data_IF_714823512048
#
_entry.id   IF_714823512048
#
_cell.length_a   1.000
_cell.length_b   1.000
_cell.length_c   1.000
_cell.angle_alpha   90.00
_cell.angle_beta   90.00
_cell.angle_gamma   90.00
#
_symmetry.space_group_name_H-M   'P 1'
#
loop_
_entity.id
_entity.type
_entity.pdbx_description
1 polymer ?
#
# COMPACT_ATOMS: atom_id res chain seq x y z
N UNK A 1 9.37 10.14 -4.39
CA UNK A 1 8.11 10.95 -3.57
C UNK A 1 6.77 11.07 -4.53
N UNK A 2 6.61 10.69 -5.86
CA UNK A 2 5.44 10.44 -6.95
C UNK A 2 5.53 9.61 -6.94
N UNK A 3 6.64 8.25 -6.71
CA UNK A 3 6.06 6.58 -6.80
C UNK A 3 5.45 6.27 -5.74
N UNK A 4 5.69 6.67 -4.26
CA UNK A 4 4.81 6.38 -3.31
C UNK A 4 3.56 6.41 -3.64
N UNK A 5 2.90 7.81 -4.47
CA UNK A 5 1.45 8.06 -4.52
C UNK A 5 0.87 7.13 -5.65
N UNK A 6 1.51 6.89 -6.91
CA UNK A 6 1.31 5.79 -7.76
C UNK A 6 1.76 4.66 -7.87
N UNK A 7 2.55 4.29 -6.74
CA UNK A 7 3.16 3.15 -7.04
C UNK A 7 2.65 1.73 -7.26
N UNK A 8 0.64 1.53 -6.86
CA UNK A 8 0.25 0.93 -7.25
C UNK A 8 -0.98 0.83 -8.73
N UNK A 9 -0.86 2.00 -9.54
CA UNK A 9 -1.11 2.22 -10.65
C UNK A 9 -0.44 2.46 -11.67
N UNK A 10 0.88 2.55 -11.74
CA UNK A 10 2.26 3.02 -12.45
C UNK A 10 3.56 2.03 -12.16
N UNK A 11 3.96 1.66 -12.68
CA UNK A 11 5.38 0.84 -12.98
C UNK A 11 6.20 1.53 -13.25
N UNK A 12 6.62 2.52 -12.95
CA UNK A 12 7.39 3.54 -13.32
C UNK A 12 9.34 2.91 -13.79
N UNK A 13 9.40 1.91 -13.56
CA UNK A 13 10.41 1.19 -14.48
C UNK A 13 9.90 1.14 -15.81
N UNK A 14 8.81 0.70 -16.07
CA UNK A 14 8.50 0.07 -17.15
C UNK A 14 7.26 0.59 -18.36
N UNK A 15 6.47 1.45 -17.72
CA UNK A 15 5.65 2.53 -18.30
C UNK A 15 5.55 3.40 -18.08
N UNK A 16 7.15 4.22 -18.20
CA UNK A 16 7.52 5.78 -18.65
C UNK A 16 7.92 5.60 -20.30
N UNK A 17 7.42 6.84 -20.85
CA UNK A 17 7.33 6.81 -22.52
C UNK A 17 7.93 8.77 -22.39
N UNK A 18 8.31 9.17 -23.52
CA UNK A 18 8.71 10.34 -24.10
C UNK A 18 7.35 10.66 -23.95
N UNK A 19 7.24 11.86 -23.44
CA UNK A 19 6.28 12.60 -23.53
C UNK A 19 5.24 12.45 -22.22
N UNK A 20 5.53 12.15 -21.22
CA UNK A 20 5.00 12.41 -20.31
C UNK A 20 4.85 13.11 -19.11
N UNK A 21 4.22 13.52 -18.47
CA UNK A 21 3.43 14.76 -18.21
C UNK A 21 3.35 14.24 -16.54
N UNK A 22 4.08 15.55 -15.32
CA UNK A 22 3.55 15.14 -13.97
C UNK A 22 3.49 16.95 -13.63
N UNK A 23 2.98 17.00 -12.95
CA UNK A 23 2.40 18.23 -12.38
C UNK A 23 2.27 18.21 -10.83
N UNK A 24 2.83 18.62 -9.65
CA UNK A 24 3.13 18.53 -8.27
C UNK A 24 2.45 19.53 -7.37
N UNK A 25 1.67 19.72 -6.36
CA UNK A 25 1.50 21.18 -5.92
C UNK A 25 1.71 20.18 -4.22
N UNK A 26 2.72 21.55 -3.61
CA UNK A 26 3.23 20.57 -2.34
C UNK A 26 3.57 21.78 -1.50
N UNK A 27 3.47 22.04 0.03
CA UNK A 27 3.68 22.65 0.83
C UNK A 27 5.36 23.04 0.75
N UNK A 28 5.86 24.42 1.23
CA UNK A 28 7.15 24.65 1.26
C UNK A 28 7.15 25.81 2.52
N UNK A 29 8.20 25.65 3.39
CA UNK A 29 8.80 26.61 4.24
C UNK A 29 9.68 27.57 3.57
N UNK A 30 9.02 28.64 3.46
CA UNK A 30 10.50 29.88 3.34
C UNK A 30 10.93 30.69 4.81
N UNK A 31 12.07 30.86 4.47
CA UNK A 31 12.46 32.28 5.87
C UNK A 31 13.47 32.85 5.00
N UNK A 32 13.43 33.85 5.12
CA UNK A 32 13.94 35.32 4.54
C UNK A 32 14.43 35.26 3.10
N UNK A 33 13.40 34.46 2.09
CA UNK A 33 13.99 34.57 0.85
C UNK A 33 14.23 32.77 0.58
N UNK A 34 14.63 32.47 1.16
CA UNK A 34 14.87 30.99 1.08
C UNK A 34 14.50 29.86 1.31
N UNK A 35 14.30 28.76 0.57
CA UNK A 35 13.61 27.65 0.75
C UNK A 35 14.08 26.90 1.94
N UNK A 36 13.61 26.57 3.38
CA UNK A 36 14.31 25.86 4.68
C UNK A 36 13.40 24.24 3.88
N UNK A 37 12.50 24.20 3.95
CA UNK A 37 11.96 22.57 3.52
C UNK A 37 10.96 22.32 2.30
N UNK A 38 10.50 21.22 2.32
CA UNK A 38 9.48 20.77 1.64
C UNK A 38 8.75 20.33 2.17
N UNK A 39 7.37 20.32 2.12
CA UNK A 39 6.28 19.50 3.39
C UNK A 39 5.36 18.50 2.29
N UNK A 40 4.65 18.22 2.59
CA UNK A 40 4.00 16.88 2.14
C UNK A 40 3.30 17.70 0.48
N UNK A 41 3.13 16.49 -0.59
CA UNK A 41 2.57 16.68 -1.46
C UNK A 41 0.98 16.77 -1.32
N UNK A 42 0.79 17.51 -1.70
CA UNK A 42 -1.03 18.14 -1.77
C UNK A 42 -1.29 17.51 -2.89
N UNK A 43 -1.41 17.66 -3.82
CA UNK A 43 -1.88 17.07 -4.98
C UNK A 43 -0.53 16.66 -6.05
N UNK A 44 -1.08 15.35 -6.87
CA UNK A 44 0.21 15.01 -7.71
C UNK A 44 -0.95 14.72 -8.82
N UNK A 45 -0.37 15.22 -10.19
CA UNK A 45 -1.13 14.46 -11.26
C UNK A 45 0.41 13.64 -12.33
N UNK A 46 0.04 12.75 -12.72
CA UNK A 46 0.75 11.62 -13.72
C UNK A 46 -0.01 11.42 -15.45
N UNK A 47 0.57 11.91 -16.80
CA UNK A 47 0.09 11.52 -17.48
C UNK A 47 0.84 10.78 -17.77
N UNK A 48 0.77 9.64 -18.62
CA UNK A 48 1.39 8.54 -19.40
C UNK A 48 0.70 7.48 -20.22
N UNK A 49 1.07 7.10 -21.55
CA UNK A 49 0.06 6.51 -22.40
C UNK A 49 -0.81 6.95 -23.09
N UNK A 50 -1.11 8.92 -22.51
CA UNK A 50 -2.45 9.25 -22.81
C UNK A 50 -3.52 9.07 -21.83
N UNK A 51 -3.28 8.49 -20.51
CA UNK A 51 -3.94 8.45 -19.87
C UNK A 51 -3.76 9.52 -18.10
N UNK A 52 -4.36 10.32 -17.71
CA UNK A 52 -3.96 10.40 -16.50
C UNK A 52 -3.92 9.99 -15.13
N UNK A 53 -3.35 10.20 -14.24
CA UNK A 53 -3.37 9.06 -12.95
C UNK A 53 -3.42 11.01 -11.93
N UNK A 54 -4.52 10.61 -10.49
CA UNK A 54 -4.17 11.55 -9.67
C UNK A 54 -4.31 11.83 -8.58
N UNK A 55 -3.60 11.98 -7.49
CA UNK A 55 -3.55 11.75 -6.47
C UNK A 55 -3.35 13.16 -5.58
N UNK A 56 -4.51 13.08 -4.44
CA UNK A 56 -4.72 14.71 -3.59
C UNK A 56 -5.03 13.63 -1.98
N UNK A 57 -4.15 14.62 -1.80
CA UNK A 57 -4.01 14.23 -0.16
C UNK A 57 -5.14 14.58 0.19
N UNK A 58 -5.67 13.88 1.65
CA UNK A 58 -6.55 13.93 2.59
C UNK A 58 -6.64 13.04 3.92
N UNK A 59 -6.94 14.32 4.65
CA UNK A 59 -6.77 13.82 6.06
C UNK A 59 -7.91 13.52 6.32
N UNK A 60 -8.48 12.22 7.10
CA UNK A 60 -9.71 11.93 7.78
C UNK A 60 -9.61 12.17 9.17
N UNK A 61 -10.57 12.66 9.81
CA UNK A 61 -10.23 12.76 11.83
C UNK A 61 -10.18 11.44 12.01
N UNK A 62 -8.93 12.31 12.62
CA UNK A 62 -8.86 10.60 13.39
C UNK A 62 -7.59 9.70 12.68
N UNK A 63 -7.87 9.87 11.25
CA UNK A 63 -7.24 9.10 10.56
C UNK A 63 -5.35 9.48 9.74
N UNK A 64 -4.39 8.86 9.65
CA UNK A 64 -3.39 9.43 9.10
C UNK A 64 -3.90 10.13 7.40
N UNK A 65 -3.22 10.96 6.99
CA UNK A 65 -3.54 11.58 5.70
C UNK A 65 -3.22 10.17 4.14
N UNK A 66 -3.93 10.02 3.74
CA UNK A 66 -3.85 9.26 2.47
C UNK A 66 -4.06 10.21 1.34
N UNK A 67 -3.79 9.08 0.03
CA UNK A 67 -4.15 10.14 -1.26
C UNK A 67 -5.13 9.24 -1.86
N UNK A 68 -5.99 10.25 -2.69
CA UNK A 68 -7.11 9.73 -3.20
C UNK A 68 -7.24 10.36 -4.88
N UNK A 69 -7.35 9.44 -5.50
CA UNK A 69 -7.84 9.78 -6.73
C UNK A 69 -9.04 10.88 -7.00
N UNK A 70 -9.32 11.35 -7.94
CA UNK A 70 -10.14 12.82 -7.89
C UNK A 70 -11.62 12.23 -7.99
N UNK A 71 -12.09 10.80 -7.85
CA UNK A 71 -13.42 10.35 -7.70
C UNK A 71 -13.47 10.07 -5.78
N UNK A 72 -12.46 10.37 -5.16
CA UNK A 72 -11.88 9.76 -3.73
C UNK A 72 -12.14 8.29 -3.69
N UNK A 73 -11.44 7.70 -4.55
CA UNK A 73 -10.97 6.03 -4.28
C UNK A 73 -9.77 6.56 -3.70
N UNK A 74 -9.30 5.92 -2.84
CA UNK A 74 -8.02 5.39 -2.53
C UNK A 74 -6.76 4.93 -3.08
N UNK A 75 -5.83 5.43 -3.50
CA UNK A 75 -4.49 4.90 -3.87
C UNK A 75 -3.72 3.68 -3.47
N UNK A 76 -3.78 3.95 -2.31
CA UNK A 76 -3.32 2.54 -1.83
C UNK A 76 -4.30 1.09 -1.85
N UNK A 77 -3.71 -0.08 -2.04
CA UNK A 77 -4.42 -1.29 -1.87
C UNK A 77 -5.04 -1.50 -0.71
N UNK A 78 -5.98 -2.01 -0.61
CA UNK A 78 -6.95 -2.53 0.55
C UNK A 78 -6.04 -3.44 1.35
N UNK A 79 -4.93 -4.24 0.85
CA UNK A 79 -4.12 -5.31 1.30
C UNK A 79 -2.67 -5.29 0.14
N UNK A 80 -1.82 -5.20 1.38
CA UNK A 80 -0.24 -5.89 0.64
C UNK A 80 -0.12 -7.78 0.40
N UNK A 81 0.19 -7.82 -0.78
CA UNK A 81 0.31 -9.56 -0.46
C UNK A 81 2.06 -9.89 0.19
N UNK A 82 2.34 -9.02 0.07
CA UNK A 82 4.14 -9.98 0.80
C UNK A 82 3.84 -8.22 1.89
N UNK A 83 3.82 -8.75 3.41
CA UNK A 83 3.66 -8.06 4.65
C UNK A 83 5.34 -8.02 5.56
N UNK A 84 6.29 -8.60 4.42
CA UNK A 84 7.45 -8.46 5.20
C UNK A 84 8.43 -8.40 4.16
N UNK A 85 9.64 -7.38 4.06
CA UNK A 85 10.05 -6.59 2.99
C UNK A 85 11.79 -7.87 2.84
N UNK A 86 12.18 -7.27 1.86
CA UNK A 86 13.23 -8.18 1.61
C UNK A 86 13.39 -9.68 1.89
N UNK A 87 12.04 -10.42 1.07
CA UNK A 87 12.29 -11.89 1.19
C UNK A 87 11.91 -12.70 -0.05
N UNK A 88 11.80 -13.90 -0.17
CA UNK A 88 11.62 -14.57 -1.25
C UNK A 88 10.63 -15.72 -0.84
N UNK A 89 9.77 -15.94 -1.82
CA UNK A 89 8.47 -17.19 -1.25
C UNK A 89 9.57 -18.47 -1.31
N UNK A 90 9.10 -18.93 -0.05
CA UNK A 90 10.45 -20.19 0.70
C UNK A 90 9.32 -21.30 0.69
N UNK A 91 7.83 -20.98 0.47
CA UNK A 91 6.77 -21.71 0.40
C UNK A 91 5.46 -21.39 0.10
N UNK A 92 4.52 -22.34 -0.89
CA UNK A 92 3.47 -21.85 -1.53
C UNK A 92 2.37 -22.54 -0.83
N UNK A 93 1.27 -21.78 -0.97
CA UNK A 93 -0.16 -22.21 -0.89
C UNK A 93 -0.35 -23.60 -1.21
N UNK A 94 -1.42 -24.87 -0.74
CA UNK A 94 -1.84 -25.84 -1.07
C UNK A 94 -0.88 -27.07 -0.64
N UNK A 95 -1.09 -28.27 -1.34
CA UNK A 95 -1.25 -29.67 -0.85
C UNK A 95 0.72 -29.90 -1.08
N UNK A 96 1.47 -29.89 -0.04
CA UNK A 96 3.07 -30.41 -0.20
C UNK A 96 3.11 -31.35 1.34
N UNK A 97 4.49 -32.01 0.58
CA UNK A 97 4.99 -33.06 1.34
C UNK A 97 5.50 -32.25 2.60
N UNK A 98 4.86 -32.09 4.06
CA UNK A 98 5.34 -31.40 4.85
C UNK A 98 6.53 -31.66 5.66
N UNK A 99 7.52 -30.12 5.72
CA UNK A 99 8.89 -30.30 6.06
C UNK A 99 9.47 -31.27 6.87
N UNK A 100 8.87 -31.03 8.31
CA UNK A 100 9.26 -31.76 9.81
C UNK A 100 8.05 -33.32 9.52
N UNK A 101 7.36 -33.28 9.23
CA UNK A 101 6.69 -34.85 9.62
C UNK A 101 6.40 -35.83 8.76
N UNK A 102 7.28 -35.27 7.11
CA UNK A 102 7.15 -36.23 5.89
C UNK A 102 5.93 -36.80 5.00
N UNK A 103 4.75 -36.17 5.81
CA UNK A 103 3.31 -36.66 5.17
C UNK A 103 2.80 -35.10 4.58
N UNK A 104 2.19 -35.94 3.28
CA UNK A 104 1.45 -34.45 2.59
C UNK A 104 0.29 -34.05 3.73
N UNK A 105 0.70 -32.84 3.37
CA UNK A 105 -0.45 -31.80 4.33
C UNK A 105 -0.96 -30.73 3.76
N UNK A 106 -1.75 -29.78 3.50
CA UNK A 106 -2.47 -28.68 3.29
C UNK A 106 -1.54 -27.43 3.66
N UNK A 107 -0.41 -26.91 2.87
CA UNK A 107 -0.34 -25.81 3.04
C UNK A 107 -1.30 -24.28 3.54
N UNK A 108 -1.59 -24.18 4.08
CA UNK A 108 -2.56 -22.98 4.40
C UNK A 108 -2.49 -21.58 4.38
N UNK A 109 -0.88 -21.22 4.40
CA UNK A 109 -0.46 -19.69 4.02
C UNK A 109 0.60 -20.18 2.68
N UNK A 110 0.83 -19.00 2.47
CA UNK A 110 2.58 -18.56 2.05
C UNK A 110 3.49 -18.35 3.22
N UNK A 111 4.65 -19.16 2.78
CA UNK A 111 6.13 -18.72 3.93
C UNK A 111 6.75 -17.77 3.31
N UNK A 112 7.39 -16.93 3.52
CA UNK A 112 8.08 -15.45 3.23
C UNK A 112 9.62 -16.02 3.92
N UNK A 113 10.52 -16.47 3.47
CA UNK A 113 11.96 -16.33 4.06
C UNK A 113 12.59 -15.16 4.12
N UNK A 114 12.94 -14.39 5.26
CA UNK A 114 13.56 -13.30 5.84
C UNK A 114 14.82 -13.68 6.81
N UNK A 115 15.56 -12.92 6.82
CA UNK A 115 16.11 -13.15 8.16
C UNK A 115 15.49 -12.53 9.49
N UNK A 116 15.73 -13.18 10.85
CA UNK A 116 15.14 -13.32 11.71
C UNK A 116 15.48 -11.90 12.79
N UNK A 117 14.53 -11.50 12.69
CA UNK A 117 14.55 -9.83 13.27
C UNK A 117 13.71 -8.87 12.00
N UNK A 118 13.65 -9.06 11.04
CA UNK A 118 12.88 -8.51 9.95
C UNK A 118 11.35 -8.18 10.23
N UNK A 119 11.19 -6.72 10.11
CA UNK A 119 9.84 -6.05 10.62
C UNK A 119 8.56 -6.54 9.74
N UNK A 120 7.68 -7.58 10.11
CA UNK A 120 6.44 -8.11 9.52
C UNK A 120 5.45 -6.93 10.09
N UNK A 121 4.79 -6.32 8.65
CA UNK A 121 3.81 -5.30 8.86
C UNK A 121 2.63 -5.63 8.85
N UNK A 122 1.48 -5.47 8.95
CA UNK A 122 -0.05 -5.55 8.41
C UNK A 122 -0.58 -5.27 7.59
N UNK A 123 -1.02 -5.98 6.20
CA UNK A 123 -1.21 -6.35 5.15
C UNK A 123 -2.46 -5.35 5.16
N UNK A 124 -2.95 -5.21 5.62
CA UNK A 124 -4.55 -3.84 5.46
C UNK A 124 -4.84 -2.99 6.94
N UNK A 125 -5.16 -1.89 6.80
CA UNK A 125 -6.15 -1.82 8.05
C UNK A 125 -6.66 -2.64 9.10
N UNK A 126 -6.91 -2.73 9.90
CA UNK A 126 -7.19 -3.89 10.52
C UNK A 126 -7.63 -3.62 12.55
N UNK A 127 -8.07 -4.54 12.98
CA UNK A 127 -8.74 -4.40 14.23
C UNK A 127 -7.43 -5.92 14.66
N UNK A 128 -6.79 -5.45 15.63
CA UNK A 128 -6.24 -7.01 16.08
C UNK A 128 -6.99 -7.42 17.61
N UNK A 129 -6.93 -8.92 16.52
CA UNK A 129 -8.07 -9.75 17.72
C UNK A 129 -7.27 -11.06 18.21
N UNK A 130 -5.93 -11.21 17.87
CA UNK A 130 -5.49 -12.00 18.61
C UNK A 130 -3.84 -11.58 18.63
N UNK A 131 -2.90 -11.79 20.01
CA UNK A 131 -1.43 -11.77 20.28
C UNK A 131 -0.84 -12.64 21.02
N UNK A 132 -0.56 -13.71 20.81
CA UNK A 132 0.19 -14.37 21.74
C UNK A 132 0.75 -15.97 20.95
N UNK A 133 1.09 -16.93 21.77
CA UNK A 133 1.52 -18.14 21.13
C UNK A 133 0.35 -19.67 20.77
N UNK A 134 0.07 -19.84 19.76
CA UNK A 134 -0.34 -21.35 19.32
C UNK A 134 0.58 -22.07 18.70
N UNK A 135 0.31 -23.59 19.04
CA UNK A 135 0.42 -24.47 18.63
C UNK A 135 0.74 -24.59 17.14
N UNK A 136 2.21 -25.06 16.81
CA UNK A 136 2.39 -24.89 15.43
C UNK A 136 2.94 -23.69 14.69
N UNK A 137 1.98 -22.52 15.32
CA UNK A 137 2.49 -21.94 14.56
C UNK A 137 3.31 -20.90 15.48
N UNK A 138 3.49 -21.07 16.57
CA UNK A 138 4.92 -20.46 17.60
C UNK A 138 3.84 -19.02 18.16
N UNK A 139 4.90 -18.00 18.17
CA UNK A 139 4.50 -16.69 18.34
C UNK A 139 3.33 -16.34 16.94
N UNK A 140 2.38 -15.50 17.46
CA UNK A 140 1.48 -15.22 16.49
C UNK A 140 0.47 -13.88 16.51
N UNK A 141 0.13 -13.41 15.66
CA UNK A 141 -0.58 -11.99 15.53
C UNK A 141 -1.52 -12.33 14.59
N UNK A 142 -3.01 -12.34 14.90
CA UNK A 142 -4.32 -12.78 13.53
C UNK A 142 -4.88 -11.21 13.89
N UNK A 143 -4.98 -10.71 12.75
CA UNK A 143 -5.55 -9.13 12.62
C UNK A 143 -7.11 -9.71 11.77
N UNK A 144 -8.29 -8.73 12.07
CA UNK A 144 -9.63 -8.53 11.39
C UNK A 144 -9.33 -7.20 11.32
N UNK A 145 -9.96 -7.37 9.51
CA UNK A 145 -10.24 -6.25 8.66
C UNK A 145 -11.38 -6.14 8.37
N UNK A 146 -12.34 -7.21 8.74
CA UNK A 146 -13.91 -6.13 8.63
C UNK A 146 -14.00 -7.19 7.30
N UNK A 147 -15.66 -7.18 6.80
CA UNK A 147 -16.17 -8.05 5.60
C UNK A 147 -15.58 -9.20 5.73
N UNK A 148 -15.83 -10.01 6.85
CA UNK A 148 -14.88 -11.37 6.82
C UNK A 148 -13.84 -11.60 6.60
N UNK A 149 -12.55 -10.46 6.53
CA UNK A 149 -11.21 -10.82 5.74
C UNK A 149 -10.37 -10.75 7.08
N UNK A 150 -9.63 -11.47 7.76
CA UNK A 150 -8.73 -11.96 8.26
C UNK A 150 -7.48 -12.40 7.86
N UNK A 151 -6.25 -12.06 8.57
CA UNK A 151 -4.78 -12.43 8.14
C UNK A 151 -4.51 -12.76 9.84
N UNK A 152 -3.16 -14.39 9.20
CA UNK A 152 -2.47 -14.64 10.65
C UNK A 152 -1.02 -14.41 9.79
N UNK A 153 -0.10 -14.04 11.09
CA UNK A 153 1.44 -14.05 10.90
C UNK A 153 1.82 -14.77 12.01
N UNK A 154 2.62 -15.88 11.54
CA UNK A 154 3.08 -17.35 12.30
C UNK A 154 4.94 -17.07 12.42
N UNK A 155 5.16 -17.96 13.16
CA UNK A 155 6.35 -17.72 13.19
C UNK A 155 7.21 -16.73 14.10
N UNK A 156 6.92 -15.70 14.65
CA UNK A 156 7.59 -14.28 15.05
C UNK A 156 8.55 -14.80 15.97
N UNK A 157 9.52 -13.79 16.00
CA UNK A 157 10.51 -13.64 17.21
C UNK A 157 9.69 -13.16 18.53
N UNK A 158 9.23 -12.16 18.40
CA UNK A 158 8.69 -11.22 19.13
C UNK A 158 7.50 -9.94 18.44
N UNK A 159 6.62 -9.80 19.13
CA UNK A 159 5.64 -9.06 18.92
C UNK A 159 5.97 -7.89 18.65
N UNK A 160 5.54 -7.24 18.13
CA UNK A 160 5.40 -5.53 17.61
C UNK A 160 4.51 -4.26 19.16
N UNK A 161 4.63 -3.02 19.03
CA UNK A 161 3.99 -2.44 20.63
C UNK A 161 2.74 -2.55 19.88
N UNK A 162 1.61 -4.07 19.64
CA UNK A 162 0.49 -3.62 19.38
C UNK A 162 -0.37 -4.29 20.95
N UNK A 163 -1.60 -4.26 20.78
CA UNK A 163 -2.61 -5.10 21.69
C UNK A 163 -3.66 -5.64 21.22
N UNK A 164 -4.54 -6.15 21.95
CA UNK A 164 -5.42 -7.31 21.54
C UNK A 164 -6.77 -5.99 21.66
N UNK A 165 -7.57 -6.25 20.56
CA UNK A 165 -8.51 -4.82 20.72
C UNK A 165 -8.12 -3.32 19.69
N UNK A 166 -7.09 -3.25 19.46
CA UNK A 166 -6.26 -2.06 18.94
C UNK A 166 -6.70 -1.71 17.81
N UNK A 167 -7.19 -0.34 17.22
CA UNK A 167 -7.11 -0.93 15.21
C UNK A 167 -5.64 -0.01 14.85
N UNK A 168 -5.13 -0.74 13.88
CA UNK A 168 -3.80 -0.29 13.25
C UNK A 168 -4.28 0.07 11.89
N UNK A 169 -2.85 0.58 11.29
CA UNK A 169 -3.21 0.70 9.77
C UNK A 169 -1.73 -0.21 9.43
N UNK A 170 -2.56 -0.32 8.07
CA UNK A 170 -1.56 -1.00 6.98
C UNK A 170 -0.30 -0.75 6.48
N UNK A 171 0.65 -1.23 6.97
CA UNK A 171 2.04 -1.31 7.41
C UNK A 171 3.02 -0.98 8.80
N UNK A 172 1.58 -0.97 9.33
CA UNK A 172 2.11 -0.91 10.79
C UNK A 172 2.50 -2.34 11.17
N UNK A 173 4.05 -2.18 11.84
CA UNK A 173 5.11 -3.06 12.39
C UNK A 173 4.15 -3.80 13.79
N UNK A 174 3.80 -4.94 13.20
CA UNK A 174 3.19 -6.09 13.87
C UNK A 174 3.61 -7.07 14.83
N UNK A 175 5.05 -7.03 14.69
CA UNK A 175 6.04 -8.48 15.20
C UNK A 175 7.19 -8.58 14.07
N UNK A 176 7.73 -9.29 14.45
CA UNK A 176 9.37 -9.83 13.88
C UNK A 176 9.63 -10.60 13.25
N UNK A 177 10.13 -11.14 12.09
CA UNK A 177 10.42 -12.50 11.41
C UNK A 177 11.17 -13.35 12.63
N UNK A 178 10.78 -14.64 12.76
CA UNK A 178 11.58 -15.66 13.63
C UNK A 178 11.44 -17.01 13.57
N UNK A 179 11.34 -18.15 14.29
CA UNK A 179 11.71 -19.43 13.80
C UNK A 179 10.51 -20.04 14.87
N UNK A 180 9.79 -19.42 15.83
CA UNK A 180 9.22 -20.75 16.85
C UNK A 180 7.99 -21.26 16.28
N UNK A 181 7.87 -22.38 16.85
CA UNK A 181 7.05 -23.38 16.83
C UNK A 181 7.19 -24.61 16.24
N UNK A 182 6.63 -24.57 14.93
CA UNK A 182 6.87 -25.84 14.09
C UNK A 182 7.69 -25.16 12.69
N UNK A 183 8.86 -24.75 13.16
CA UNK A 183 9.53 -24.16 11.71
C UNK A 183 11.06 -24.78 11.82
N UNK A 184 11.37 -24.74 10.63
CA UNK A 184 12.59 -24.95 10.13
C UNK A 184 14.14 -24.08 9.88
N UNK A 185 13.35 -22.76 9.46
CA UNK A 185 14.22 -21.75 9.32
C UNK A 185 13.59 -20.86 9.57
N UNK A 186 14.31 -19.21 9.75
CA UNK A 186 13.60 -18.26 10.20
C UNK A 186 12.94 -17.96 8.66
N UNK A 187 11.59 -17.35 9.09
CA UNK A 187 10.27 -17.57 7.77
C UNK A 187 9.34 -16.46 8.56
N UNK A 188 8.03 -15.64 7.63
CA UNK A 188 6.52 -15.42 7.80
C UNK A 188 5.96 -16.42 7.33
N UNK A 189 5.30 -17.46 8.31
CA UNK A 189 4.08 -17.62 7.86
C UNK A 189 2.99 -17.01 7.88
N UNK A 190 2.07 -16.50 6.70
CA UNK A 190 1.06 -15.67 6.19
C UNK A 190 -0.14 -16.17 5.60
N UNK A 191 -1.24 -16.10 6.70
CA UNK A 191 -2.38 -16.64 5.79
C UNK A 191 -3.48 -15.49 5.83
N UNK A 192 -4.25 -15.56 4.63
CA UNK A 192 -5.40 -15.12 4.24
C UNK A 192 -6.50 -15.51 4.14
N UNK A 193 -7.13 -15.11 4.99
CA UNK A 193 -8.96 -15.55 4.98
C UNK A 193 -9.85 -14.43 4.70
N UNK A 194 -10.84 -15.70 4.24
CA UNK A 194 -12.06 -15.10 3.25
C UNK A 194 -13.75 -15.98 4.47
N UNK A 195 -13.88 -15.42 5.25
CA UNK A 195 -15.17 -16.14 5.75
C UNK A 195 -15.03 -17.36 6.41
N UNK A 196 -13.26 -16.82 7.55
CA UNK A 196 -12.49 -17.87 8.35
C UNK A 196 -11.47 -18.80 7.54
N UNK A 197 -11.87 -19.25 5.98
CA UNK A 197 -11.34 -20.13 5.27
C UNK A 197 -10.01 -19.27 4.57
N UNK A 198 -9.15 -20.11 4.94
CA UNK A 198 -7.70 -19.78 4.06
C UNK A 198 -7.60 -20.19 2.51
N UNK A 199 -7.52 -18.84 1.75
CA UNK A 199 -6.91 -18.32 0.35
C UNK A 199 -5.72 -18.26 0.09
N UNK A 200 -5.06 -18.59 -0.98
CA UNK A 200 -3.89 -18.49 -1.25
C UNK A 200 -3.50 -16.62 -1.54
N UNK A 201 -2.99 -16.28 -1.18
CA UNK A 201 -2.65 -14.92 -0.99
C UNK A 201 -2.19 -14.16 -2.36
N UNK A 202 -1.50 -15.28 -2.98
CA UNK A 202 -0.95 -15.00 -4.65
C UNK A 202 -1.83 -14.76 -5.21
N UNK A 203 -3.14 -15.27 -5.55
CA UNK A 203 -3.76 -15.65 -6.37
C UNK A 203 -5.30 -15.17 -5.79
N UNK A 204 -5.46 -15.18 -4.87
CA UNK A 204 -6.89 -14.49 -4.92
C UNK A 204 -7.35 -13.05 -5.05
N UNK A 205 -8.22 -12.68 -5.58
CA UNK A 205 -8.78 -11.40 -5.70
C UNK A 205 -8.66 -10.72 -4.35
N UNK A 206 -8.02 -9.53 -4.97
CA UNK A 206 -8.63 -8.66 -2.95
C UNK A 206 -9.29 -7.46 -3.50
N UNK A 207 -10.06 -7.33 -2.25
CA UNK A 207 -11.23 -6.33 -2.60
C UNK A 207 -10.38 -4.92 -2.83
N UNK A 208 -11.72 -4.33 -3.31
CA UNK A 208 -10.84 -2.70 -4.08
C UNK A 208 -10.96 -2.39 -2.47
N UNK A 209 -10.32 -1.35 -2.18
CA UNK A 209 -10.25 -0.15 -1.67
C UNK A 209 -11.38 0.74 -1.31
N UNK A 210 -12.03 0.96 -0.66
CA UNK A 210 -12.96 1.80 -0.17
C UNK A 210 -13.20 3.13 -0.51
N UNK A 211 -13.73 3.76 -1.61
CA UNK A 211 -13.85 5.01 -2.00
C UNK A 211 -14.94 6.01 -1.19
N UNK A 212 -14.14 6.98 -0.57
CA UNK A 212 -14.72 8.10 0.11
C UNK A 212 -16.09 8.15 0.06
N UNK A 213 -17.44 8.71 0.50
CA UNK A 213 -18.52 8.67 0.66
C UNK A 213 -19.54 9.82 1.51
N UNK A 214 -20.84 10.11 1.03
CA UNK A 214 -21.38 11.24 1.90
C UNK A 214 -20.31 12.46 2.48
N UNK A 215 -20.27 12.55 3.37
CA UNK A 215 -19.79 13.45 4.02
C UNK A 215 -18.17 13.23 4.16
N UNK A 216 -17.69 12.28 4.22
CA UNK A 216 -16.12 12.24 3.72
C UNK A 216 -15.99 12.76 2.25
N UNK A 217 -16.77 12.04 1.12
CA UNK A 217 -16.27 13.05 -0.13
C UNK A 217 -16.32 14.30 -0.46
N UNK A 218 -17.75 14.74 0.38
CA UNK A 218 -17.65 16.04 0.58
C UNK A 218 -16.57 16.92 0.70
N UNK A 219 -16.48 16.43 2.00
CA UNK A 219 -14.84 17.15 2.88
C UNK A 219 -13.64 17.00 2.06
N UNK A 220 -13.39 15.92 1.39
CA UNK A 220 -12.35 15.82 0.32
C UNK A 220 -12.42 16.46 -0.54
N UNK A 221 -13.67 16.79 -1.29
CA UNK A 221 -13.63 17.95 -2.89
C UNK A 221 -13.51 19.03 -2.00
N UNK A 222 -14.25 19.85 -0.93
CA UNK A 222 -13.52 21.02 -0.26
C UNK A 222 -12.66 21.28 -0.03
N UNK A 223 -11.54 20.29 0.67
CA UNK A 223 -10.53 20.13 1.13
C UNK A 223 -9.40 20.52 -0.47
N UNK A 224 -9.72 19.19 -1.18
CA UNK A 224 -9.03 19.35 -2.44
C UNK A 224 -8.96 20.28 -4.04
N UNK A 225 -9.96 20.85 -3.62
CA UNK A 225 -10.32 22.08 -4.63
C UNK A 225 -9.31 22.68 -4.99
N UNK A 226 -8.61 23.76 -3.94
CA UNK A 226 -7.75 24.65 -4.04
C UNK A 226 -6.04 24.21 -5.43
N UNK A 227 -5.74 22.94 -4.49
CA UNK A 227 -4.61 22.36 -5.42
C UNK A 227 -4.89 22.01 -6.38
N UNK A 228 -6.49 21.55 -6.69
CA UNK A 228 -7.23 20.86 -8.13
C UNK A 228 -7.07 22.27 -9.10
N UNK A 229 -7.39 23.22 -9.35
CA UNK A 229 -7.34 24.65 -9.58
C UNK A 229 -6.29 24.99 -10.32
N UNK A 230 -4.94 25.15 -8.77
CA UNK A 230 -3.51 25.40 -9.34
C UNK A 230 -3.06 24.35 -10.29
N UNK A 231 -3.31 22.76 -10.00
CA UNK A 231 -2.60 21.74 -11.31
C UNK A 231 -3.14 22.19 -12.61
N UNK A 232 -4.70 22.40 -12.45
CA UNK A 232 -5.48 23.01 -13.87
C UNK A 232 -4.41 24.08 -14.37
N UNK A 233 -4.60 25.15 -13.51
CA UNK A 233 -4.25 26.45 -14.07
C UNK A 233 -2.96 26.50 -14.59
N UNK A 234 -1.65 25.77 -14.01
CA UNK A 234 -0.82 25.38 -14.25
C UNK A 234 0.14 24.96 -15.52
N UNK A 235 -1.20 23.57 -15.63
CA UNK A 235 -1.38 22.42 -17.06
C UNK A 235 -1.58 23.18 -18.28
N UNK A 236 -2.25 24.14 -18.37
CA UNK A 236 -3.12 25.16 -19.13
C UNK A 236 -1.90 25.93 -19.26
N UNK A 237 -1.19 26.68 -18.76
CA UNK A 237 -0.38 27.51 -18.97
C UNK A 237 1.12 27.09 -20.06
N UNK A 238 1.77 25.65 -19.14
CA UNK A 238 2.96 25.04 -19.48
C UNK A 238 2.26 23.96 -20.74
N UNK A 239 1.45 23.74 -20.96
CA UNK A 239 1.05 22.90 -22.08
C UNK A 239 0.18 23.08 -23.31
N UNK A 240 -0.50 24.53 -22.90
CA UNK A 240 -1.27 25.25 -23.89
C UNK A 240 -0.13 25.25 -24.92
N UNK A 241 0.72 25.05 -25.32
CA UNK A 241 1.70 25.26 -27.15
C UNK A 241 1.80 24.59 -26.94
N UNK A 242 2.44 23.14 -26.25
CA UNK A 242 2.50 21.61 -26.85
C UNK A 242 1.47 21.33 -27.97
N UNK A 243 0.44 21.96 -28.45
CA UNK A 243 -0.62 21.39 -29.30
C UNK A 243 -0.48 22.38 -30.73
N UNK A 244 0.23 23.30 -30.60
CA UNK A 244 0.29 24.04 -31.82
C UNK A 244 1.62 23.18 -32.92
N UNK A 245 1.21 23.28 -33.84
CA UNK A 245 2.27 22.73 -34.93
C UNK A 245 3.16 24.09 -35.10
N UNK A 246 4.42 23.68 -35.11
CA UNK A 246 5.56 24.52 -35.58
C UNK A 246 4.76 25.37 -37.04
N UNK A 247 4.53 26.59 -37.15
CA UNK A 247 4.46 27.06 -38.24
C UNK A 247 5.73 26.74 -38.90
N UNK A 248 5.43 26.07 -40.06
CA UNK A 248 7.18 25.71 -41.07
C UNK A 248 7.02 27.05 -41.61
N UNK A 249 9.13 27.95 -41.69
CA UNK A 249 8.34 28.83 -42.43
C UNK A 249 8.49 28.44 -44.03
N UNK A 250 7.26 29.17 -44.31
CA UNK A 250 7.76 28.93 -45.83
C UNK A 250 8.63 29.61 -46.18
N UNK A 251 9.66 29.62 -46.55
CA UNK A 251 10.92 30.07 -47.21
C UNK A 251 10.39 30.49 -48.59
N UNK A 252 10.63 31.66 -49.12
CA UNK A 252 10.46 32.14 -50.29
C UNK A 252 11.89 32.40 -51.07
#
# INVERSE_FOLDING_TARGET
MTDEIFKYDIDFDKDLQPGDRFSVVMDETWREGERISTGDILAATFTTGGKTYTGFRFERAGKPAEYYDISGRPLKKSFIRMPVAYSRISSTFGARMHPVLGTMRMHKGVDYAAASGTPIMAAGDARVVFVGTQRGYGNVVILDHGKNYSTLYGHMSRFGKIKVGQHINQGTVIGYVGMTGMATGPHLHYEFRVDGQQRNPMSVTMPPPEPLQGAELAAFRAQTAPALARIEGMEKLIYADAGKPAKGKSGG
#
